data_IF_715205434532
#
_entry.id   IF_715205434532
#
_cell.length_a   1.000
_cell.length_b   1.000
_cell.length_c   1.000
_cell.angle_alpha   90.00
_cell.angle_beta   90.00
_cell.angle_gamma   90.00
#
_symmetry.space_group_name_H-M   'P 1'
#
loop_
_entity.id
_entity.type
_entity.pdbx_description
1 polymer ?
#
# COMPACT_ATOMS: atom_id res chain seq x y z
N UNK A 1 12.84 3.13 19.75
CA UNK A 1 12.83 2.46 19.03
C UNK A 1 13.68 2.11 18.68
N UNK A 2 14.42 1.12 18.22
CA UNK A 2 15.89 0.61 17.89
C UNK A 2 15.68 -0.01 16.48
N UNK A 3 16.44 0.66 15.33
CA UNK A 3 16.41 0.10 14.30
C UNK A 3 16.97 -1.05 13.93
N UNK A 4 16.71 -2.06 13.87
CA UNK A 4 17.61 -3.66 13.10
C UNK A 4 18.40 -3.63 12.77
N UNK A 5 19.58 -3.31 13.50
CA UNK A 5 21.21 -3.79 11.90
C UNK A 5 21.22 -4.82 11.23
N UNK A 6 20.52 -5.10 10.04
CA UNK A 6 21.02 -6.14 9.19
C UNK A 6 22.05 -6.59 8.58
N UNK A 7 22.76 -7.40 9.70
CA UNK A 7 24.19 -7.53 9.55
C UNK A 7 24.06 -9.15 9.20
N UNK A 8 23.96 -9.68 8.33
CA UNK A 8 24.09 -11.38 8.20
C UNK A 8 23.09 -12.00 8.20
N UNK A 9 21.89 -11.46 8.24
CA UNK A 9 20.37 -12.38 8.79
C UNK A 9 20.02 -13.20 7.16
N UNK A 10 19.63 -14.25 7.41
CA UNK A 10 19.16 -14.85 6.73
C UNK A 10 18.19 -14.79 5.37
N UNK A 11 18.12 -14.82 4.30
CA UNK A 11 16.93 -14.28 3.27
C UNK A 11 15.52 -14.63 3.59
N UNK A 12 15.36 -15.86 4.44
CA UNK A 12 14.20 -16.43 4.82
C UNK A 12 13.84 -15.68 6.09
N UNK A 13 14.35 -15.18 6.82
CA UNK A 13 14.01 -14.36 8.01
C UNK A 13 14.04 -12.89 7.68
N UNK A 14 14.01 -12.62 6.44
CA UNK A 14 13.53 -11.22 6.22
C UNK A 14 11.78 -11.18 6.29
N UNK A 15 12.06 -9.71 6.78
CA UNK A 15 9.78 -9.73 5.95
C UNK A 15 9.76 -9.52 4.70
N UNK A 16 8.95 -10.65 4.07
CA UNK A 16 8.42 -10.03 2.66
C UNK A 16 7.95 -8.54 2.64
N UNK A 17 8.38 -8.20 1.75
CA UNK A 17 7.91 -6.66 1.64
C UNK A 17 5.93 -7.08 0.39
N UNK A 18 5.37 -5.97 1.77
CA UNK A 18 3.91 -6.08 1.13
C UNK A 18 3.41 -4.90 0.84
N UNK A 19 2.88 -4.89 -0.54
CA UNK A 19 2.69 -3.53 -0.46
C UNK A 19 1.18 -2.97 -0.34
N UNK A 20 0.96 -3.69 0.65
CA UNK A 20 -0.73 -3.25 0.96
C UNK A 20 -0.68 -2.64 2.55
N UNK A 21 0.40 -3.30 3.04
CA UNK A 21 1.11 -2.63 4.13
C UNK A 21 2.09 -0.75 3.99
N UNK A 22 2.03 -0.50 3.31
CA UNK A 22 2.81 0.97 2.31
C UNK A 22 1.83 1.95 2.53
N UNK A 23 0.82 1.33 2.12
CA UNK A 23 -0.11 2.23 1.93
C UNK A 23 -1.12 2.40 2.92
N UNK A 24 -0.47 3.74 3.40
CA UNK A 24 -0.49 4.61 4.45
C UNK A 24 -2.54 5.34 4.73
N UNK A 25 -2.27 5.91 3.59
CA UNK A 25 -3.81 6.86 3.39
C UNK A 25 -3.91 6.71 1.98
N UNK A 26 -5.09 7.78 1.66
CA UNK A 26 -5.81 7.58 0.65
C UNK A 26 -5.19 8.71 -0.67
N UNK A 27 -4.29 9.38 -0.42
CA UNK A 27 -3.31 10.16 -1.12
C UNK A 27 -2.40 8.84 -1.54
N UNK A 28 -1.35 7.73 -0.79
CA UNK A 28 -1.01 6.75 -1.13
C UNK A 28 -1.37 5.46 -2.57
N UNK A 29 -2.70 5.51 -2.33
CA UNK A 29 -4.01 4.88 -2.70
C UNK A 29 -3.92 5.23 -4.63
N UNK A 30 -4.17 6.46 -4.30
CA UNK A 30 -4.60 7.28 -5.29
C UNK A 30 -2.79 7.48 -6.33
N UNK A 31 -1.84 7.76 -5.67
CA UNK A 31 -0.67 8.07 -6.18
C UNK A 31 -0.04 6.79 -6.70
N UNK A 32 -0.70 5.31 -6.10
CA UNK A 32 -0.23 4.28 -6.91
C UNK A 32 -0.84 3.38 -7.68
N UNK A 33 -2.26 3.48 -7.95
CA UNK A 33 -3.30 3.64 -8.82
C UNK A 33 -3.19 4.38 -9.95
N UNK A 34 -2.72 5.52 -10.01
CA UNK A 34 -2.37 6.37 -11.00
C UNK A 34 -0.98 6.26 -11.70
N UNK A 35 -0.04 5.53 -11.22
CA UNK A 35 1.43 4.97 -12.02
C UNK A 35 0.75 4.32 -12.82
N UNK A 36 -0.10 2.84 -11.97
CA UNK A 36 -0.56 2.10 -12.54
C UNK A 36 -1.36 2.15 -13.56
N UNK A 37 -2.36 3.16 -13.56
CA UNK A 37 -3.02 3.46 -14.70
C UNK A 37 -2.51 4.25 -15.98
N UNK A 38 -1.35 5.07 -15.57
CA UNK A 38 -0.15 5.16 -17.25
C UNK A 38 0.59 3.80 -17.52
N UNK A 39 0.68 2.82 -17.20
CA UNK A 39 1.59 1.70 -18.03
C UNK A 39 -0.08 1.15 -18.49
N UNK A 40 -1.27 1.34 -18.68
CA UNK A 40 -2.02 0.86 -19.29
C UNK A 40 -2.40 -0.65 -19.32
N UNK A 41 -1.63 -1.69 -18.46
CA UNK A 41 -2.52 -3.22 -18.63
C UNK A 41 -3.65 -2.78 -17.64
N UNK A 42 -4.49 -3.83 -17.93
CA UNK A 42 -5.48 -3.96 -17.31
C UNK A 42 -5.50 -5.09 -16.15
N UNK A 43 -4.40 -5.69 -16.43
CA UNK A 43 -3.89 -7.02 -15.34
C UNK A 43 -3.32 -6.59 -14.31
N UNK A 44 -2.34 -5.30 -14.31
CA UNK A 44 -1.68 -5.06 -13.46
C UNK A 44 -2.80 -4.10 -12.44
N UNK A 45 -3.42 -2.82 -13.31
CA UNK A 45 -4.97 -2.36 -12.73
C UNK A 45 -5.57 -3.34 -11.56
N UNK A 46 -6.06 -4.49 -12.46
CA UNK A 46 -7.09 -5.52 -10.95
C UNK A 46 -5.85 -5.72 -10.00
N UNK A 47 -4.64 -6.39 -10.32
CA UNK A 47 -3.61 -6.40 -8.99
C UNK A 47 -3.69 -5.36 -8.00
N UNK A 48 -3.37 -4.50 -8.62
CA UNK A 48 -3.06 -3.48 -7.55
C UNK A 48 -4.73 -2.86 -7.22
N UNK A 49 -5.57 -2.64 -7.78
CA UNK A 49 -7.17 -2.65 -7.03
C UNK A 49 -7.08 -3.50 -5.93
N UNK A 50 -6.58 -4.93 -5.83
CA UNK A 50 -6.91 -6.08 -4.93
C UNK A 50 -5.95 -5.53 -3.63
N UNK A 51 -4.66 -4.97 -3.91
CA UNK A 51 -3.42 -4.65 -3.03
C UNK A 51 -4.57 -3.13 -2.48
N UNK A 52 -4.98 -2.34 -3.10
CA UNK A 52 -5.19 -1.46 -2.38
C UNK A 52 -6.58 -1.48 -1.60
N UNK A 53 -7.65 -2.42 -2.01
CA UNK A 53 -9.02 -2.85 -1.37
C UNK A 53 -8.30 -3.68 -0.14
N UNK A 54 -7.26 -4.65 0.33
CA UNK A 54 -6.53 -5.28 1.23
C UNK A 54 -6.35 -3.73 2.33
N UNK A 55 -5.50 -2.56 1.69
CA UNK A 55 -4.67 -1.77 2.67
C UNK A 55 -5.95 -0.98 3.18
N UNK A 56 -7.48 -1.02 2.34
CA UNK A 56 -8.57 0.12 2.87
C UNK A 56 -9.09 -0.76 4.28
N UNK A 57 -8.59 -1.76 4.58
CA UNK A 57 -9.58 -2.14 5.63
C UNK A 57 -8.52 -1.53 7.10
N UNK A 58 -7.44 -0.93 6.59
CA UNK A 58 -6.63 0.02 7.42
C UNK A 58 -6.82 1.08 7.13
N UNK A 59 -7.47 2.01 6.44
CA UNK A 59 -7.31 3.47 5.70
C UNK A 59 -8.95 4.30 6.11
N UNK A 60 -9.81 3.28 6.91
CA UNK A 60 -10.93 3.65 7.74
C UNK A 60 -10.57 4.73 8.72
N UNK A 61 -9.63 5.56 9.19
CA UNK A 61 -9.39 6.88 9.82
C UNK A 61 -9.90 8.34 9.21
N UNK A 62 -10.19 8.61 7.99
CA UNK A 62 -10.15 10.00 7.24
C UNK A 62 -11.19 10.14 6.64
N UNK A 63 -11.57 9.28 6.56
CA UNK A 63 -13.55 9.41 5.40
C UNK A 63 -14.40 10.29 6.31
N UNK A 64 -14.32 10.88 7.67
CA UNK A 64 -14.73 11.91 8.65
C UNK A 64 -14.61 12.85 8.78
N UNK A 65 -13.47 13.75 8.14
CA UNK A 65 -13.30 15.08 8.52
C UNK A 65 -13.40 15.83 6.88
N UNK A 66 -13.58 14.93 5.68
CA UNK A 66 -14.04 16.06 4.32
C UNK A 66 -15.41 15.75 3.81
N UNK A 67 -16.03 15.15 4.90
CA UNK A 67 -18.16 15.29 4.45
C UNK A 67 -18.21 16.09 5.31
N UNK A 68 -18.00 17.52 5.16
CA UNK A 68 -19.02 18.45 5.90
C UNK A 68 -20.50 18.30 4.69
N UNK A 69 -21.40 17.59 4.65
CA UNK A 69 -22.34 17.36 4.25
C UNK A 69 -23.78 17.54 5.65
#
# INVERSE_FOLDING_TARGET
MMAARIENTPIDQLKQFDMAEELLDAKDIVEYLNIVMEEGDAGELAHALGVCARANEGVRMQIGSCLNV
#
